data_IF_257051250217
#
_entry.id   IF_257051250217
#
_cell.length_a   1.000
_cell.length_b   1.000
_cell.length_c   1.000
_cell.angle_alpha   90.00
_cell.angle_beta   90.00
_cell.angle_gamma   90.00
#
_symmetry.space_group_name_H-M   'P 1'
#
loop_
_entity.id
_entity.type
_entity.pdbx_description
1 polymer ?
#
# COMPACT_ATOMS: atom_id res chain seq x y z
N UNK A 1 10.79 11.45 1.80
CA UNK A 1 11.70 11.51 1.04
C UNK A 1 12.60 10.70 1.97
N UNK A 2 12.54 9.60 0.91
CA UNK A 2 14.08 8.65 2.15
C UNK A 2 15.18 8.60 0.45
N UNK A 3 16.48 9.20 1.29
CA UNK A 3 17.70 8.68 0.58
C UNK A 3 18.67 9.11 2.15
N UNK A 4 18.87 9.28 3.32
CA UNK A 4 20.14 9.60 3.61
C UNK A 4 20.51 8.60 4.59
N UNK A 5 19.84 7.10 4.82
CA UNK A 5 20.62 6.77 6.06
C UNK A 5 21.92 5.15 5.03
N UNK A 6 22.04 5.05 4.09
CA UNK A 6 22.46 4.04 3.13
C UNK A 6 23.92 4.71 3.13
N UNK A 7 23.93 6.05 2.77
CA UNK A 7 25.05 6.73 2.44
C UNK A 7 26.44 6.84 3.57
N UNK A 8 25.94 6.91 5.22
CA UNK A 8 26.87 6.89 5.89
C UNK A 8 27.84 5.29 6.13
N UNK A 9 26.94 4.48 6.00
CA UNK A 9 27.44 2.94 6.05
C UNK A 9 28.58 2.98 5.06
N UNK A 10 28.46 3.34 3.99
CA UNK A 10 29.77 3.36 2.62
C UNK A 10 30.85 3.73 2.93
N UNK A 11 30.77 5.69 4.13
CA UNK A 11 31.45 5.93 4.25
C UNK A 11 33.18 5.45 4.95
N UNK A 12 32.50 4.75 6.02
CA UNK A 12 33.25 3.69 6.94
C UNK A 12 34.49 2.73 6.65
N UNK A 13 33.87 1.89 5.77
CA UNK A 13 34.48 0.79 5.39
C UNK A 13 35.31 1.42 4.50
N UNK A 14 36.10 2.58 4.32
CA UNK A 14 36.85 2.73 3.03
C UNK A 14 37.99 3.17 3.53
N UNK A 15 38.65 3.21 4.89
CA UNK A 15 39.78 3.19 5.45
C UNK A 15 40.55 2.35 5.59
N UNK A 16 40.16 1.00 5.41
CA UNK A 16 40.72 -0.26 5.09
C UNK A 16 40.27 -1.56 4.36
N UNK A 17 39.83 -0.20 3.20
CA UNK A 17 39.34 -1.42 2.29
C UNK A 17 40.11 -2.17 0.90
N UNK A 18 39.73 -3.51 1.31
CA UNK A 18 40.47 -4.93 0.92
C UNK A 18 39.18 -5.14 -0.40
N UNK A 19 39.36 -5.33 -1.43
CA UNK A 19 38.75 -5.34 -2.55
C UNK A 19 38.02 -5.87 -2.67
N UNK A 20 36.21 -5.39 -2.34
CA UNK A 20 35.36 -5.73 -1.95
C UNK A 20 35.37 -6.51 -3.81
N UNK A 21 35.36 -8.25 -3.50
CA UNK A 21 34.90 -8.57 -5.22
C UNK A 21 33.86 -8.31 -6.18
N UNK A 22 33.70 -7.83 -6.96
CA UNK A 22 32.55 -7.23 -8.26
C UNK A 22 31.33 -8.04 -7.88
N UNK A 23 31.64 -9.36 -7.59
CA UNK A 23 30.51 -9.94 -6.91
C UNK A 23 29.55 -9.69 -6.41
N UNK A 24 29.67 -9.00 -5.14
CA UNK A 24 29.20 -8.48 -3.93
C UNK A 24 28.46 -7.54 -4.29
N UNK A 25 29.19 -6.66 -4.68
CA UNK A 25 28.36 -5.22 -5.21
C UNK A 25 27.38 -5.08 -6.45
N UNK A 26 27.38 -6.49 -6.94
CA UNK A 26 26.32 -6.56 -7.96
C UNK A 26 25.29 -7.31 -7.24
N UNK A 27 25.21 -8.50 -6.78
CA UNK A 27 24.46 -8.94 -5.61
C UNK A 27 23.23 -8.08 -4.40
N UNK A 28 24.30 -6.96 -3.94
CA UNK A 28 23.61 -5.84 -3.14
C UNK A 28 22.82 -5.42 -4.02
N UNK A 29 22.92 -4.76 -5.28
CA UNK A 29 22.46 -4.03 -6.17
C UNK A 29 21.07 -5.20 -6.76
N UNK A 30 21.42 -5.77 -7.44
CA UNK A 30 19.95 -6.34 -7.33
C UNK A 30 19.28 -6.82 -6.35
N UNK A 31 20.19 -7.29 -5.04
CA UNK A 31 18.55 -7.21 -4.02
C UNK A 31 17.67 -5.75 -3.85
N UNK A 32 18.62 -4.78 -3.55
CA UNK A 32 18.32 -3.28 -3.54
C UNK A 32 17.27 -2.94 -4.48
N UNK A 33 17.56 -3.52 -5.65
CA UNK A 33 16.74 -3.45 -7.01
C UNK A 33 15.07 -4.13 -6.39
N UNK A 34 15.32 -5.48 -6.19
CA UNK A 34 14.37 -6.48 -6.02
C UNK A 34 13.57 -5.71 -4.64
N UNK A 35 14.06 -5.32 -3.89
CA UNK A 35 13.17 -5.06 -2.67
C UNK A 35 12.54 -3.40 -2.97
N UNK A 36 13.13 -2.82 -3.80
CA UNK A 36 12.36 -1.30 -4.25
C UNK A 36 11.18 -1.64 -5.51
N UNK A 37 11.30 -2.77 -6.07
CA UNK A 37 10.30 -3.43 -7.12
C UNK A 37 9.21 -4.30 -6.33
N UNK A 38 9.23 -4.48 -4.89
CA UNK A 38 8.18 -5.39 -4.59
C UNK A 38 7.51 -4.14 -3.47
N UNK A 39 8.35 -2.72 -3.35
CA UNK A 39 7.82 -2.02 -2.08
C UNK A 39 7.21 -0.95 -2.88
N UNK A 40 7.04 -0.88 -4.32
CA UNK A 40 6.41 0.00 -5.47
C UNK A 40 5.06 -1.25 -5.36
N UNK A 41 5.08 -2.44 -5.95
CA UNK A 41 4.40 -3.40 -6.65
C UNK A 41 3.35 -3.72 -5.36
N UNK A 42 3.62 -3.39 -3.76
CA UNK A 42 3.48 -4.69 -3.41
C UNK A 42 2.07 -4.11 -2.18
N UNK A 43 1.02 -3.10 -2.77
CA UNK A 43 0.17 -2.68 -2.03
C UNK A 43 -1.18 -3.78 -2.68
N UNK A 44 -1.91 -4.06 -1.63
CA UNK A 44 -3.24 -4.96 -2.14
C UNK A 44 -3.80 -4.43 -2.98
N UNK A 45 -3.79 -4.39 -4.49
CA UNK A 45 -5.09 -4.00 -5.17
C UNK A 45 -6.59 -4.90 -5.15
N UNK A 46 -7.44 -3.79 -5.23
CA UNK A 46 -9.23 -3.75 -5.20
C UNK A 46 -9.56 -4.41 -6.58
N UNK A 47 -9.62 -5.26 -7.27
CA UNK A 47 -10.68 -5.15 -8.63
C UNK A 47 -12.03 -5.57 -8.50
N UNK A 48 -12.85 -4.48 -9.22
CA UNK A 48 -14.57 -4.56 -9.29
C UNK A 48 -14.53 -4.85 -10.80
N UNK A 49 -15.58 -5.75 -10.71
CA UNK A 49 -16.43 -6.79 -11.82
C UNK A 49 -17.63 -6.68 -11.94
N UNK A 50 -18.18 -5.13 -12.04
CA UNK A 50 -19.54 -4.63 -11.84
C UNK A 50 -20.44 -5.47 -13.11
N UNK A 51 -20.35 -6.07 -13.89
CA UNK A 51 -20.78 -7.09 -14.57
C UNK A 51 -21.42 -8.15 -14.10
N UNK A 52 -20.11 -9.11 -13.59
CA UNK A 52 -20.27 -9.98 -12.96
C UNK A 52 -21.08 -9.57 -11.17
N UNK A 53 -20.70 -8.62 -10.96
CA UNK A 53 -21.49 -8.30 -9.89
C UNK A 53 -20.30 -8.88 -8.58
N UNK A 54 -18.93 -8.80 -8.93
CA UNK A 54 -18.08 -9.40 -7.52
C UNK A 54 -16.73 -8.34 -7.83
N UNK A 55 -16.01 -8.64 -6.45
CA UNK A 55 -14.75 -7.85 -6.48
C UNK A 55 -14.43 -8.96 -6.10
N UNK A 56 -12.68 -8.53 -6.72
CA UNK A 56 -10.97 -9.44 -5.77
C UNK A 56 -9.98 -8.77 -5.31
N UNK A 57 -9.59 -9.40 -4.53
CA UNK A 57 -8.61 -8.64 -3.62
C UNK A 57 -7.20 -9.56 -3.23
N UNK A 58 -6.50 -8.68 -4.53
CA UNK A 58 -5.04 -9.34 -4.55
C UNK A 58 -3.91 -8.53 -3.99
N UNK A 59 -2.89 -9.79 -3.32
CA UNK A 59 -1.92 -9.54 -2.90
C UNK A 59 -1.10 -9.82 -4.03
N UNK A 60 -0.07 -8.64 -4.32
CA UNK A 60 0.70 -8.76 -5.65
C UNK A 60 2.40 -9.40 -5.27
N UNK A 61 2.69 -9.45 -3.65
CA UNK A 61 3.33 -10.27 -3.16
C UNK A 61 3.20 -11.62 -3.72
N UNK A 62 2.21 -12.44 -2.88
CA UNK A 62 1.66 -13.85 -3.58
C UNK A 62 1.23 -13.92 -4.59
N UNK A 63 0.93 -12.68 -5.33
CA UNK A 63 0.59 -13.23 -6.62
C UNK A 63 2.06 -13.13 -7.72
N UNK A 64 3.53 -12.91 -6.85
CA UNK A 64 4.81 -13.62 -7.75
C UNK A 64 4.51 -15.14 -7.73
N UNK A 65 3.81 -15.43 -6.23
CA UNK A 65 4.32 -17.04 -6.60
C UNK A 65 2.77 -17.64 -6.83
N UNK A 66 2.20 -17.44 -7.88
CA UNK A 66 0.83 -17.91 -8.32
C UNK A 66 -0.37 -18.12 -7.93
N UNK A 67 -0.46 -17.32 -6.57
CA UNK A 67 -1.92 -17.29 -5.58
C UNK A 67 -1.57 -15.97 -5.21
N UNK A 68 -2.11 -14.95 -6.26
CA UNK A 68 -2.44 -13.32 -5.91
C UNK A 68 -3.66 -13.22 -5.41
N UNK A 69 -4.56 -14.13 -5.65
CA UNK A 69 -5.65 -13.82 -5.04
C UNK A 69 -5.84 -14.34 -3.14
N UNK A 70 -6.19 -13.26 -2.52
CA UNK A 70 -6.17 -13.73 -1.25
C UNK A 70 -7.81 -13.58 -0.54
N UNK A 71 -8.91 -12.71 -1.73
CA UNK A 71 -10.56 -12.73 -1.83
C UNK A 71 -11.34 -12.22 -2.33
N UNK A 72 -12.26 -13.03 -2.79
CA UNK A 72 -13.18 -12.57 -3.57
C UNK A 72 -14.77 -12.45 -3.02
N UNK A 73 -15.75 -12.19 -3.29
CA UNK A 73 -17.00 -11.94 -2.77
C UNK A 73 -18.08 -10.99 -3.58
N UNK A 74 -19.26 -11.50 -3.47
CA UNK A 74 -20.03 -10.37 -3.82
C UNK A 74 -20.03 -9.07 -3.79
N UNK A 75 -20.39 -8.21 -4.53
CA UNK A 75 -20.94 -6.94 -4.53
C UNK A 75 -21.74 -6.06 -3.71
N UNK A 76 -23.00 -7.19 -3.94
CA UNK A 76 -23.90 -7.32 -2.90
C UNK A 76 -23.95 -7.50 -1.57
N UNK A 77 -22.86 -7.66 -1.21
CA UNK A 77 -22.16 -8.20 0.74
C UNK A 77 -21.26 -7.39 1.20
N UNK A 78 -21.58 -5.99 0.09
CA UNK A 78 -20.68 -4.68 0.39
C UNK A 78 -21.88 -3.67 1.13
N UNK A 79 -21.33 -3.60 2.51
CA UNK A 79 -22.56 -3.18 3.67
C UNK A 79 -22.59 -0.94 3.15
N UNK A 80 -21.72 -1.05 3.37
CA UNK A 80 -21.26 0.59 3.04
C UNK A 80 -19.61 0.80 2.79
N UNK A 81 -19.55 2.28 2.16
CA UNK A 81 -18.19 2.44 2.11
C UNK A 81 -17.96 3.45 3.34
N UNK A 82 -16.73 3.25 3.86
CA UNK A 82 -16.01 3.89 4.94
C UNK A 82 -14.73 4.84 4.40
N UNK A 83 -14.98 6.11 4.56
CA UNK A 83 -13.44 6.94 4.59
C UNK A 83 -12.87 6.94 6.22
N UNK A 84 -12.14 6.41 6.29
CA UNK A 84 -11.11 6.44 7.64
C UNK A 84 -9.58 7.92 7.74
N UNK A 85 -9.64 8.33 8.55
CA UNK A 85 -8.13 9.44 8.66
C UNK A 85 -7.52 8.60 9.82
N UNK A 86 -6.33 8.19 9.80
CA UNK A 86 -5.27 7.87 10.32
C UNK A 86 -4.30 8.69 10.59
N UNK A 87 -3.66 9.30 11.82
CA UNK A 87 -2.47 9.96 11.74
C UNK A 87 -1.60 8.97 11.81
N UNK A 88 -0.57 9.19 10.85
CA UNK A 88 0.79 8.33 11.07
C UNK A 88 2.02 9.56 11.57
N UNK A 89 3.00 8.85 12.29
CA UNK A 89 4.18 9.21 12.30
C UNK A 89 4.96 8.22 11.77
N UNK A 90 5.91 9.14 10.82
CA UNK A 90 7.04 8.51 10.53
C UNK A 90 8.91 9.28 11.17
N UNK A 91 9.58 8.39 11.59
CA UNK A 91 10.77 8.90 12.18
C UNK A 91 11.95 8.44 11.23
N UNK A 92 12.47 9.82 10.84
CA UNK A 92 14.20 9.54 10.25
C UNK A 92 14.19 10.25 11.21
N UNK A 93 15.36 9.20 11.99
CA UNK A 93 16.70 8.73 12.90
C UNK A 93 16.91 10.63 13.25
N UNK A 94 16.69 11.69 13.28
CA UNK A 94 16.80 12.87 13.52
C UNK A 94 15.81 14.04 13.60
N UNK A 95 14.56 13.53 12.62
CA UNK A 95 13.39 14.03 12.50
C UNK A 95 12.02 13.13 12.88
N UNK A 96 11.45 13.31 13.62
CA UNK A 96 9.62 12.94 13.79
C UNK A 96 9.03 13.79 12.78
N UNK A 97 8.30 13.34 11.76
CA UNK A 97 7.36 14.02 10.99
C UNK A 97 5.54 12.77 11.32
N UNK A 98 4.55 14.07 10.94
CA UNK A 98 3.71 13.51 11.67
C UNK A 98 2.06 13.68 10.28
N UNK A 99 2.26 13.06 9.61
CA UNK A 99 0.86 13.26 8.80
C UNK A 99 -0.34 12.52 8.64
N UNK A 100 -1.85 13.19 7.88
CA UNK A 100 -2.44 12.20 8.07
C UNK A 100 -2.22 11.77 6.71
N UNK A 101 -2.98 10.12 6.84
CA UNK A 101 -3.40 8.89 6.07
C UNK A 101 -4.44 9.10 5.91
N UNK A 102 -5.19 9.13 4.72
CA UNK A 102 -6.64 8.97 4.38
C UNK A 102 -6.83 7.77 3.74
N UNK A 103 -7.49 6.77 4.46
CA UNK A 103 -7.97 5.69 3.41
C UNK A 103 -9.75 5.37 2.82
N UNK A 104 -9.92 4.66 1.93
CA UNK A 104 -11.59 4.38 1.47
C UNK A 104 -11.29 2.78 1.57
N UNK A 105 -12.32 2.63 2.49
CA UNK A 105 -12.32 1.43 2.67
C UNK A 105 -14.13 0.43 2.81
N UNK A 106 -14.43 -0.79 2.11
CA UNK A 106 -15.10 -1.27 1.79
C UNK A 106 -15.80 -1.95 2.97
N UNK A 107 -16.85 -1.92 3.80
CA UNK A 107 -17.44 -2.20 5.13
C UNK A 107 -18.26 -3.81 4.94
N UNK A 108 -17.74 -4.95 5.44
CA UNK A 108 -18.68 -6.27 5.36
C UNK A 108 -19.84 -5.93 6.72
N UNK A 109 -20.78 -7.18 6.45
CA UNK A 109 -21.91 -7.52 7.34
C UNK A 109 -21.58 -7.83 8.50
N UNK A 110 -19.83 -8.47 8.85
CA UNK A 110 -19.11 -8.53 9.84
C UNK A 110 -18.69 -7.42 10.11
N UNK A 111 -18.46 -6.12 10.20
CA UNK A 111 -17.79 -5.59 10.47
C UNK A 111 -15.87 -4.96 9.56
N UNK A 112 -16.24 -6.52 9.16
CA UNK A 112 -14.70 -6.57 8.56
C UNK A 112 -14.41 -4.98 7.38
N UNK A 113 -13.13 -4.61 7.24
CA UNK A 113 -13.28 -3.66 6.91
C UNK A 113 -12.20 -4.25 5.54
N UNK A 114 -11.93 -3.36 4.17
CA UNK A 114 -11.31 -4.07 3.12
C UNK A 114 -11.16 -2.68 2.34
N UNK A 115 -9.62 -2.02 2.89
CA UNK A 115 -8.86 -1.05 2.12
C UNK A 115 -8.60 -1.18 0.61
N UNK A 116 -9.25 -0.51 -0.13
CA UNK A 116 -9.52 -0.32 -1.35
C UNK A 116 -8.57 0.63 -2.03
N UNK A 117 -8.31 1.88 -1.58
CA UNK A 117 -7.26 3.22 -1.81
C UNK A 117 -6.90 3.33 -0.29
N UNK A 118 -5.77 4.35 -0.53
CA UNK A 118 -5.40 5.10 0.36
C UNK A 118 -4.41 6.21 -0.19
N UNK A 119 -4.86 7.69 0.58
CA UNK A 119 -3.69 8.56 -0.27
C UNK A 119 -3.24 9.65 1.03
N UNK A 120 -2.17 10.20 0.81
CA UNK A 120 -2.05 11.96 1.73
C UNK A 120 -3.12 12.41 1.84
N UNK A 121 -3.90 12.69 0.54
CA UNK A 121 -4.70 13.74 0.25
C UNK A 121 -6.49 12.99 0.66
N UNK A 122 -6.59 14.38 1.03
CA UNK A 122 -8.27 13.87 1.70
C UNK A 122 -9.50 14.32 0.49
N UNK A 123 -9.27 14.91 -0.74
CA UNK A 123 -10.08 15.52 -1.55
C UNK A 123 -9.78 13.75 -2.77
N UNK A 124 -8.99 13.28 -3.06
CA UNK A 124 -8.57 12.02 -3.76
C UNK A 124 -9.53 10.63 -3.10
N UNK A 125 -9.42 10.90 -2.13
CA UNK A 125 -10.50 9.97 -1.10
C UNK A 125 -11.52 10.00 -0.99
N UNK A 126 -12.32 11.20 -1.04
CA UNK A 126 -13.95 11.65 -1.01
C UNK A 126 -13.98 11.26 -2.64
N UNK A 127 -13.73 11.94 -3.88
CA UNK A 127 -13.80 11.42 -4.93
C UNK A 127 -14.37 10.26 -5.34
N UNK A 128 -12.97 9.46 -4.72
CA UNK A 128 -12.95 7.88 -5.11
C UNK A 128 -14.51 7.34 -4.27
N UNK A 129 -14.39 7.76 -3.23
CA UNK A 129 -16.09 7.31 -2.31
C UNK A 129 -16.70 7.49 -2.61
N UNK A 130 -17.04 8.85 -3.41
CA UNK A 130 -18.35 9.95 -4.14
C UNK A 130 -18.96 8.48 -5.41
N UNK A 131 -17.46 7.93 -6.27
CA UNK A 131 -17.70 7.62 -7.25
C UNK A 131 -18.03 6.22 -7.00
N UNK A 132 -17.45 5.29 -6.14
CA UNK A 132 -17.49 4.08 -5.72
C UNK A 132 -19.04 4.28 -4.98
N UNK A 133 -19.77 4.93 -4.38
CA UNK A 133 -20.87 4.92 -3.85
C UNK A 133 -22.11 5.17 -5.02
N UNK A 134 -22.40 6.08 -5.76
CA UNK A 134 -22.99 6.16 -6.88
C UNK A 134 -22.75 4.73 -7.27
N UNK A 135 -21.76 4.25 -8.11
CA UNK A 135 -21.69 2.68 -8.58
C UNK A 135 -22.18 1.88 -7.77
N UNK A 136 -22.26 1.19 -6.71
CA UNK A 136 -22.60 -0.14 -5.56
C UNK A 136 -23.88 0.76 -5.12
N UNK A 137 -24.75 1.94 -5.33
CA UNK A 137 -25.60 2.64 -4.69
C UNK A 137 -25.65 2.11 -2.93
N UNK A 138 -24.18 2.36 -2.21
CA UNK A 138 -23.67 2.17 -0.89
C UNK A 138 -23.58 3.14 -0.34
N UNK A 139 -24.26 3.75 1.13
CA UNK A 139 -23.62 4.79 1.57
C UNK A 139 -22.37 4.93 2.20
N UNK A 140 -21.82 6.37 2.33
CA UNK A 140 -20.40 6.72 2.27
C UNK A 140 -20.73 6.80 4.18
N UNK A 141 -19.43 6.73 4.91
CA UNK A 141 -19.75 7.12 6.25
C UNK A 141 -17.88 7.36 6.62
N UNK A 142 -18.32 8.31 7.29
CA UNK A 142 -17.12 9.43 7.34
C UNK A 142 -16.64 8.99 9.29
N UNK A 143 -15.84 8.85 9.24
CA UNK A 143 -14.96 8.14 10.36
C UNK A 143 -14.31 8.60 10.89
N UNK A 144 -14.23 10.15 11.20
CA UNK A 144 -12.73 11.09 11.69
C UNK A 144 -13.89 12.37 12.06
#
# INVERSE_FOLDING_TARGET
MFVAGAGLFYAVFIARAEPVPLLYSLMALLISAAMMLIALFGHKQVSFRFVEGTYRVYDPVLGVFGKGEIRSGSLSEIYAIQLYRSLRTSDSGTRTFRYYSYEVNLVMPTGQRICVFYSGSQDQVEELASLLSKQLTLPVWKSY
#
